data_IF_005063506984
#
_entry.id   IF_005063506984
#
_cell.length_a   1.000
_cell.length_b   1.000
_cell.length_c   1.000
_cell.angle_alpha   90.00
_cell.angle_beta   90.00
_cell.angle_gamma   90.00
#
_symmetry.space_group_name_H-M   'P 1'
#
loop_
_entity.id
_entity.type
_entity.pdbx_description
1 polymer ?
#
# COMPACT_ATOMS: atom_id res chain seq x y z
N UNK A 1 -5.09 -0.65 -17.98
CA UNK A 1 -5.67 -1.03 -16.43
C UNK A 1 -4.15 -1.31 -15.34
N UNK A 2 -3.28 -1.16 -15.82
CA UNK A 2 -1.76 -0.70 -14.58
C UNK A 2 -2.40 0.55 -13.90
N UNK A 3 -2.48 1.88 -14.97
CA UNK A 3 -2.29 2.96 -14.67
C UNK A 3 -3.15 3.52 -13.71
N UNK A 4 -4.27 2.90 -14.10
CA UNK A 4 -5.50 3.59 -13.58
C UNK A 4 -5.41 2.93 -12.21
N UNK A 5 -5.07 1.47 -11.81
CA UNK A 5 -5.13 0.99 -10.45
C UNK A 5 -4.22 1.62 -9.80
N UNK A 6 -3.01 2.05 -10.49
CA UNK A 6 -1.57 2.77 -9.74
C UNK A 6 -1.83 4.32 -9.42
N UNK A 7 -3.03 5.01 -9.51
CA UNK A 7 -4.17 6.53 -9.54
C UNK A 7 -4.62 5.77 -8.57
N UNK A 8 -5.45 4.80 -7.76
CA UNK A 8 -6.41 4.29 -7.00
C UNK A 8 -5.28 3.95 -5.68
N UNK A 9 -4.44 3.19 -5.93
CA UNK A 9 -2.86 2.67 -5.17
C UNK A 9 -2.20 3.73 -4.37
N UNK A 10 -2.32 5.28 -5.14
CA UNK A 10 -1.68 6.34 -4.75
C UNK A 10 -2.24 7.24 -3.77
N UNK A 11 -4.16 6.65 -3.50
CA UNK A 11 -4.65 7.03 -2.50
C UNK A 11 -4.10 6.86 -0.98
N UNK A 12 -3.34 5.71 -0.44
CA UNK A 12 -3.16 5.54 0.32
C UNK A 12 -1.83 5.85 1.27
N UNK A 13 -0.15 6.00 0.36
CA UNK A 13 0.75 6.70 0.77
C UNK A 13 0.12 8.43 0.41
N UNK A 14 -0.49 9.32 -0.47
CA UNK A 14 -1.27 10.34 -0.05
C UNK A 14 -1.80 10.26 1.04
N UNK A 15 -2.82 10.01 1.49
CA UNK A 15 -3.93 9.61 2.59
C UNK A 15 -2.55 9.74 4.12
N UNK A 16 -1.93 9.10 4.24
CA UNK A 16 -0.88 9.25 4.87
C UNK A 16 0.46 10.36 4.83
N UNK A 17 0.83 10.84 3.97
CA UNK A 17 1.20 12.32 3.64
C UNK A 17 0.46 13.20 3.99
N UNK A 18 -1.07 13.31 3.93
CA UNK A 18 -1.69 14.39 4.17
C UNK A 18 -2.48 14.49 5.41
N UNK A 19 -2.10 13.30 6.26
CA UNK A 19 -2.89 13.37 7.58
C UNK A 19 -2.50 13.52 8.79
N UNK A 20 -1.14 14.22 8.78
CA UNK A 20 -0.13 14.87 9.48
C UNK A 20 -0.80 15.95 9.25
N UNK A 21 -0.39 16.92 8.52
CA UNK A 21 -0.58 18.34 8.09
C UNK A 21 -2.27 18.88 8.49
N UNK A 22 -2.96 18.23 8.29
CA UNK A 22 -4.43 18.34 8.17
C UNK A 22 -5.01 17.81 9.60
N UNK A 23 -4.55 17.53 10.19
CA UNK A 23 -4.86 17.47 11.64
C UNK A 23 -4.13 18.53 12.50
N UNK A 24 -2.86 18.55 12.19
CA UNK A 24 -2.25 19.82 12.98
C UNK A 24 -3.22 20.83 12.38
N UNK A 25 -3.21 21.54 11.28
CA UNK A 25 -3.97 22.70 10.83
C UNK A 25 -5.05 23.13 11.23
N UNK A 26 -6.30 21.60 11.58
CA UNK A 26 -7.65 21.70 12.30
C UNK A 26 -7.09 21.71 13.87
N UNK A 27 -6.22 21.31 14.41
CA UNK A 27 -5.71 21.82 15.86
C UNK A 27 -5.83 22.44 15.95
N UNK A 28 -4.97 23.52 15.74
CA UNK A 28 -4.71 25.40 15.59
C UNK A 28 -5.89 25.81 15.19
N UNK A 29 -6.66 25.20 14.44
CA UNK A 29 -7.80 26.01 13.84
C UNK A 29 -8.68 26.09 15.13
N UNK A 30 -9.10 24.91 15.10
CA UNK A 30 -9.87 24.66 16.43
C UNK A 30 -9.34 24.70 17.89
N UNK A 31 -8.54 24.87 18.31
CA UNK A 31 -7.83 24.92 19.69
C UNK A 31 -8.51 23.80 20.17
N UNK A 32 -9.03 22.51 20.16
CA UNK A 32 -9.26 21.93 20.56
C UNK A 32 -9.34 20.55 19.66
N UNK A 33 -8.77 18.97 20.36
CA UNK A 33 -8.82 18.07 19.12
C UNK A 33 -10.08 17.42 19.37
N UNK A 34 -11.13 17.23 20.05
CA UNK A 34 -12.39 16.76 20.33
C UNK A 34 -13.04 17.33 18.97
N UNK A 35 -12.63 19.06 18.24
CA UNK A 35 -13.39 19.66 17.80
C UNK A 35 -12.79 19.34 16.24
N UNK A 36 -11.38 19.11 15.99
CA UNK A 36 -11.27 18.27 15.43
C UNK A 36 -11.26 16.96 14.64
N UNK A 37 -11.81 16.15 15.56
CA UNK A 37 -12.50 14.81 15.12
C UNK A 37 -13.89 15.00 14.34
N UNK A 38 -14.39 16.40 15.07
CA UNK A 38 -16.18 16.74 14.59
C UNK A 38 -15.90 16.88 13.54
N UNK A 39 -15.42 18.03 13.22
CA UNK A 39 -14.90 18.29 11.64
C UNK A 39 -14.51 17.05 10.57
N UNK A 40 -13.70 16.58 11.01
CA UNK A 40 -13.21 15.43 9.89
C UNK A 40 -14.45 14.31 9.60
N UNK A 41 -14.99 14.03 10.79
CA UNK A 41 -16.70 13.21 10.61
C UNK A 41 -17.32 14.00 9.90
N UNK A 42 -17.75 15.44 9.86
CA UNK A 42 -18.81 15.84 9.31
C UNK A 42 -18.25 15.90 7.54
N UNK A 43 -16.92 16.13 7.20
CA UNK A 43 -16.82 16.86 5.89
C UNK A 43 -16.16 14.72 5.20
N UNK A 44 -16.05 13.88 5.97
CA UNK A 44 -16.42 12.64 6.06
C UNK A 44 -17.75 12.06 5.34
N UNK A 45 -18.69 12.77 5.85
CA UNK A 45 -20.03 12.53 5.89
C UNK A 45 -20.57 13.05 4.46
N UNK A 46 -20.15 14.04 4.74
CA UNK A 46 -20.13 15.78 3.29
C UNK A 46 -19.65 14.22 2.06
N UNK A 47 -18.51 13.86 2.21
CA UNK A 47 -18.24 13.13 1.02
C UNK A 47 -18.62 11.77 0.98
N UNK A 48 -19.36 10.96 1.46
CA UNK A 48 -20.36 9.69 1.45
C UNK A 48 -21.28 10.01 1.10
N UNK A 49 -22.36 10.98 1.45
CA UNK A 49 -23.33 11.90 0.57
C UNK A 49 -23.55 12.10 -1.11
N UNK A 50 -22.01 12.82 -0.98
CA UNK A 50 -21.45 12.78 -2.57
C UNK A 50 -21.32 11.61 -2.95
N UNK A 51 -20.81 10.54 -2.63
CA UNK A 51 -20.59 9.47 -3.18
C UNK A 51 -21.52 9.12 -3.77
N UNK A 52 -22.68 8.58 -2.72
CA UNK A 52 -23.71 7.71 -2.79
C UNK A 52 -25.06 9.00 -3.91
N UNK A 53 -24.64 9.78 -4.05
CA UNK A 53 -25.32 10.65 -5.23
C UNK A 53 -25.14 10.71 -6.58
N UNK A 54 -23.03 10.53 -6.66
CA UNK A 54 -22.88 10.65 -7.79
C UNK A 54 -21.96 9.39 -8.24
N UNK A 55 -21.94 8.21 -8.09
CA UNK A 55 -21.47 7.11 -8.45
C UNK A 55 -21.77 6.17 -8.11
N UNK A 56 -22.29 5.10 -9.57
CA UNK A 56 -23.60 3.93 -9.64
C UNK A 56 -22.76 3.06 -10.28
N UNK A 57 -23.20 1.66 -9.46
CA UNK A 57 -22.63 0.39 -9.35
C UNK A 57 -22.29 -0.19 -11.07
N UNK A 58 -23.04 0.04 -11.94
CA UNK A 58 -23.02 -0.01 -13.26
C UNK A 58 -23.16 0.93 -13.62
N UNK A 59 -22.08 0.62 -15.07
CA UNK A 59 -22.45 1.80 -16.35
C UNK A 59 -23.57 2.24 -16.58
N UNK A 60 -24.73 0.89 -16.75
CA UNK A 60 -25.61 0.75 -17.36
C UNK A 60 -26.74 1.53 -16.41
N UNK A 61 -26.86 1.72 -15.42
CA UNK A 61 -27.31 3.01 -14.27
C UNK A 61 -27.07 3.90 -14.24
N UNK A 62 -26.00 4.54 -15.03
CA UNK A 62 -24.86 6.02 -14.90
C UNK A 62 -25.93 6.65 -15.85
N UNK A 63 -26.75 7.96 -15.64
CA UNK A 63 -27.51 8.59 -16.64
C UNK A 63 -26.47 9.49 -17.82
N UNK A 64 -25.30 9.60 -17.30
CA UNK A 64 -24.00 10.38 -17.93
C UNK A 64 -23.33 9.57 -19.14
N UNK A 65 -23.52 8.27 -18.74
CA UNK A 65 -22.38 7.18 -19.47
C UNK A 65 -23.61 7.18 -20.88
N UNK A 66 -22.93 7.48 -22.19
CA UNK A 66 -23.50 7.39 -23.41
C UNK A 66 -23.76 5.84 -24.06
N UNK A 67 -24.67 6.06 -24.75
CA UNK A 67 -24.93 4.29 -25.27
C UNK A 67 -24.12 3.79 -26.11
N UNK A 68 -23.27 4.70 -27.39
CA UNK A 68 -22.17 3.95 -27.37
C UNK A 68 -20.82 3.35 -26.69
N UNK A 69 -21.11 4.55 -25.56
CA UNK A 69 -19.83 3.64 -24.82
C UNK A 69 -20.37 2.28 -23.91
N UNK A 70 -21.93 2.50 -23.30
CA UNK A 70 -22.30 1.14 -23.33
C UNK A 70 -22.07 0.07 -24.04
N UNK A 71 -22.16 0.17 -24.66
CA UNK A 71 -22.36 -0.66 -25.88
C UNK A 71 -20.92 -1.42 -26.34
N UNK A 72 -19.73 -0.32 -25.98
CA UNK A 72 -18.30 -0.42 -26.17
C UNK A 72 -18.23 -1.55 -25.34
N UNK A 73 -18.40 -0.89 -23.55
CA UNK A 73 -18.24 -2.01 -22.27
C UNK A 73 -18.83 -3.03 -22.07
N UNK A 74 -20.20 -3.43 -23.39
CA UNK A 74 -20.55 -4.48 -22.64
C UNK A 74 -20.24 -5.67 -23.92
N UNK A 75 -19.26 -5.41 -25.02
CA UNK A 75 -18.51 -5.83 -25.89
C UNK A 75 -17.38 -6.39 -25.19
N UNK A 76 -16.95 -5.49 -24.60
CA UNK A 76 -15.50 -5.85 -23.81
C UNK A 76 -15.74 -6.98 -22.95
N UNK A 77 -16.87 -6.68 -22.14
CA UNK A 77 -17.18 -7.80 -21.24
C UNK A 77 -17.60 -9.07 -21.56
N UNK A 78 -18.15 -9.00 -22.65
CA UNK A 78 -18.78 -10.37 -23.10
C UNK A 78 -17.12 -10.87 -23.69
N UNK A 79 -16.66 -10.14 -24.31
CA UNK A 79 -15.32 -11.16 -24.80
C UNK A 79 -14.43 -11.48 -23.82
N UNK A 80 -14.40 -10.87 -23.01
CA UNK A 80 -13.41 -11.39 -21.96
C UNK A 80 -14.32 -12.77 -21.32
N UNK A 81 -15.39 -12.44 -20.58
CA UNK A 81 -16.13 -13.75 -20.64
C UNK A 81 -16.23 -15.03 -21.52
N UNK A 82 -15.94 -14.63 -23.09
CA UNK A 82 -15.48 -15.77 -24.08
C UNK A 82 -14.32 -16.35 -23.78
N UNK A 83 -13.78 -15.27 -23.36
CA UNK A 83 -11.94 -15.84 -23.17
C UNK A 83 -11.60 -16.52 -22.07
N UNK A 84 -12.71 -16.65 -20.92
CA UNK A 84 -12.14 -17.39 -19.94
C UNK A 84 -12.97 -18.77 -19.74
N UNK A 85 -11.85 -19.73 -19.75
CA UNK A 85 -12.61 -21.18 -20.01
C UNK A 85 -13.54 -21.47 -19.40
N UNK A 86 -15.28 -21.92 -18.98
CA UNK A 86 -15.65 -22.35 -17.63
C UNK A 86 -15.04 -23.31 -16.85
N UNK A 87 -13.83 -22.74 -15.87
CA UNK A 87 -13.56 -24.18 -14.77
C UNK A 87 -14.88 -24.69 -14.15
N UNK A 88 -14.95 -25.88 -14.79
CA UNK A 88 -16.39 -25.98 -13.85
C UNK A 88 -16.04 -26.54 -12.19
N UNK A 89 -15.24 -26.96 -12.67
CA UNK A 89 -13.96 -27.38 -10.79
C UNK A 89 -13.98 -25.90 -9.64
N UNK A 90 -14.82 -26.03 -9.23
CA UNK A 90 -14.53 -24.90 -8.00
C UNK A 90 -13.04 -25.82 -7.21
N UNK A 91 -12.04 -25.23 -7.77
CA UNK A 91 -10.43 -25.25 -6.94
C UNK A 91 -10.66 -24.56 -5.21
N UNK A 92 -10.37 -26.14 -4.38
CA UNK A 92 -10.99 -25.62 -2.90
C UNK A 92 -9.83 -24.14 -2.68
N UNK A 93 -10.92 -23.36 -1.38
CA UNK A 93 -9.67 -22.41 -1.11
C UNK A 93 -8.67 -22.94 -0.43
N UNK A 94 -8.34 -24.15 0.10
CA UNK A 94 -7.15 -24.45 0.78
C UNK A 94 -5.70 -24.84 -0.17
N UNK A 95 -6.16 -24.88 -1.71
CA UNK A 95 -5.50 -24.88 -2.95
C UNK A 95 -4.36 -23.43 -3.22
N UNK A 96 -4.98 -22.41 -2.38
CA UNK A 96 -4.26 -21.14 -2.07
C UNK A 96 -2.47 -21.51 -1.19
N UNK A 97 -2.72 -22.34 -0.59
CA UNK A 97 -1.53 -23.23 0.26
C UNK A 97 -0.78 -24.29 0.04
N UNK A 98 -1.09 -24.89 -1.14
CA UNK A 98 -0.26 -25.31 -2.28
C UNK A 98 0.43 -25.01 -3.55
N UNK A 99 -0.18 -23.77 -3.60
CA UNK A 99 0.66 -22.35 -4.74
C UNK A 99 2.00 -22.18 -4.05
N UNK A 100 2.47 -22.23 -4.26
CA UNK A 100 4.00 -21.50 -3.79
C UNK A 100 4.18 -19.98 -4.24
N UNK A 101 3.45 -19.95 -5.59
CA UNK A 101 3.36 -18.15 -6.18
C UNK A 101 3.04 -17.23 -4.95
N UNK A 102 1.71 -18.05 -5.07
CA UNK A 102 0.33 -16.96 -4.05
C UNK A 102 1.08 -16.83 -2.48
N UNK A 103 1.69 -18.19 -1.83
CA UNK A 103 2.13 -17.75 -0.82
C UNK A 103 3.18 -16.78 -0.91
N UNK A 104 4.28 -16.96 -1.31
CA UNK A 104 5.48 -16.03 -1.69
C UNK A 104 5.08 -14.88 -1.47
N UNK A 105 3.95 -14.64 -2.68
CA UNK A 105 3.26 -13.08 -2.67
C UNK A 105 2.33 -12.82 -1.75
N UNK A 106 2.23 -12.88 -0.81
CA UNK A 106 1.65 -13.28 0.48
C UNK A 106 2.46 -13.05 1.87
N UNK A 107 3.22 -13.50 1.45
CA UNK A 107 4.88 -13.06 2.63
C UNK A 107 5.20 -12.02 2.04
N UNK A 108 5.47 -11.57 1.32
CA UNK A 108 6.06 -10.22 0.52
C UNK A 108 5.28 -9.19 0.87
N UNK A 109 3.77 -9.46 0.45
CA UNK A 109 3.12 -8.39 1.04
C UNK A 109 2.76 -8.14 2.76
N UNK A 110 2.64 -9.35 3.18
CA UNK A 110 3.13 -9.34 4.55
C UNK A 110 4.25 -7.97 4.91
N UNK A 111 5.52 -8.30 4.55
CA UNK A 111 6.85 -7.56 4.84
C UNK A 111 6.50 -6.09 3.97
N UNK A 112 5.45 -5.89 2.80
CA UNK A 112 5.12 -4.66 2.59
C UNK A 112 4.42 -3.93 3.72
N UNK A 113 3.23 -4.53 4.60
CA UNK A 113 2.56 -3.64 5.59
C UNK A 113 3.28 -4.03 6.39
N UNK A 114 4.57 -4.86 6.88
CA UNK A 114 5.18 -4.35 8.26
C UNK A 114 6.26 -3.59 8.24
N UNK A 115 6.80 -2.99 6.99
CA UNK A 115 7.41 -1.87 7.36
C UNK A 115 6.68 -0.70 6.99
N UNK A 116 5.44 -0.71 5.97
CA UNK A 116 4.47 0.70 5.96
C UNK A 116 3.66 0.95 7.46
N UNK A 117 3.64 0.06 8.51
CA UNK A 117 2.83 0.20 9.85
C UNK A 117 4.01 0.56 10.73
N UNK A 118 4.93 0.32 10.63
CA UNK A 118 6.18 0.70 11.19
C UNK A 118 6.87 1.84 11.10
N UNK A 119 6.96 2.03 9.85
CA UNK A 119 6.98 3.98 9.82
C UNK A 119 6.12 4.98 9.68
N UNK A 120 4.47 3.96 9.67
CA UNK A 120 3.34 4.83 10.17
C UNK A 120 3.52 5.00 12.00
N UNK A 121 3.82 4.01 12.51
CA UNK A 121 3.57 4.07 14.16
C UNK A 121 4.65 4.53 14.73
N UNK A 122 6.30 4.46 14.66
CA UNK A 122 7.26 4.50 15.01
C UNK A 122 8.19 5.60 14.57
N UNK A 123 8.01 5.96 13.60
CA UNK A 123 9.18 6.90 12.96
C UNK A 123 8.77 7.99 13.86
N UNK A 124 7.64 8.75 14.22
CA UNK A 124 7.45 10.11 14.96
C UNK A 124 8.11 9.65 16.25
N UNK A 125 7.78 8.86 16.72
CA UNK A 125 8.12 8.32 18.31
C UNK A 125 9.85 7.92 18.75
N UNK A 126 10.68 7.34 16.86
CA UNK A 126 11.94 7.51 16.94
C UNK A 126 12.54 8.81 16.99
N UNK A 127 12.09 9.91 16.35
CA UNK A 127 12.57 10.76 15.58
C UNK A 127 12.23 12.15 17.59
N UNK A 128 11.15 11.77 18.25
CA UNK A 128 10.86 12.43 19.37
C UNK A 128 11.74 12.02 20.73
N UNK A 129 12.30 10.47 20.43
CA UNK A 129 13.39 9.91 21.28
C UNK A 129 14.54 10.15 21.42
N UNK A 130 15.21 10.01 19.75
CA UNK A 130 16.25 9.98 20.13
C UNK A 130 17.02 11.17 19.53
N UNK A 131 16.02 12.07 18.52
CA UNK A 131 16.61 13.58 18.56
C UNK A 131 15.78 14.75 19.14
N UNK A 132 15.08 14.45 19.92
CA UNK A 132 14.42 14.93 20.79
C UNK A 132 13.61 16.81 20.52
N UNK A 133 13.03 16.22 18.93
CA UNK A 133 12.32 17.00 18.43
C UNK A 133 11.03 17.22 19.44
N UNK A 134 10.69 18.09 19.26
CA UNK A 134 9.32 19.10 19.39
C UNK A 134 8.21 18.32 18.57
N UNK A 135 6.88 18.07 19.39
CA UNK A 135 5.54 17.87 19.05
C UNK A 135 5.01 18.24 17.99
N UNK A 136 5.56 19.37 17.65
CA UNK A 136 5.10 20.38 16.90
C UNK A 136 5.50 20.71 15.32
N UNK A 137 6.68 19.48 15.40
CA UNK A 137 7.63 18.83 14.22
C UNK A 137 7.59 18.19 13.41
N UNK A 138 7.12 16.56 14.53
CA UNK A 138 7.26 15.59 14.47
C UNK A 138 5.85 15.43 13.70
N UNK A 139 4.98 16.08 13.13
CA UNK A 139 4.06 16.39 12.00
C UNK A 139 4.24 16.18 11.14
N UNK A 140 5.22 17.50 10.53
CA UNK A 140 5.62 17.45 9.13
C UNK A 140 6.80 16.17 8.68
N UNK A 141 7.54 16.02 9.81
CA UNK A 141 9.43 14.97 9.49
C UNK A 141 8.28 13.76 9.17
N UNK A 142 7.49 13.15 9.98
CA UNK A 142 6.72 11.88 9.86
C UNK A 142 6.35 11.97 8.34
N UNK A 143 5.77 12.26 7.80
CA UNK A 143 5.65 12.68 6.01
C UNK A 143 6.02 12.85 5.40
N UNK A 144 7.76 13.11 5.49
CA UNK A 144 8.48 13.32 4.46
C UNK A 144 8.69 11.76 3.79
N UNK A 145 8.68 11.01 4.51
CA UNK A 145 9.03 8.96 4.05
C UNK A 145 7.66 8.93 3.27
N UNK A 146 6.64 9.34 2.85
CA UNK A 146 5.10 9.35 2.08
C UNK A 146 5.62 9.43 0.42
N UNK A 147 6.33 11.32 0.71
CA UNK A 147 6.31 11.52 -0.37
C UNK A 147 7.45 10.41 -1.27
N UNK A 148 8.17 9.77 -0.87
CA UNK A 148 9.20 8.54 -1.87
C UNK A 148 8.27 7.84 -2.48
N UNK A 149 7.15 7.52 -1.25
CA UNK A 149 5.81 6.38 -1.87
C UNK A 149 4.61 6.79 -2.43
N UNK A 150 4.40 7.80 -2.83
CA UNK A 150 3.64 8.85 -3.86
C UNK A 150 4.39 8.51 -5.04
N UNK A 151 5.32 8.73 -5.37
CA UNK A 151 6.50 8.48 -6.63
C UNK A 151 6.40 7.26 -7.27
N UNK A 152 6.71 6.81 -6.19
CA UNK A 152 7.45 5.37 -6.78
C UNK A 152 6.27 4.06 -6.99
N UNK A 153 4.78 4.05 -6.44
CA UNK A 153 3.69 3.71 -6.54
C UNK A 153 3.00 4.05 -8.19
N UNK A 154 3.26 4.81 -8.40
CA UNK A 154 3.03 5.69 -9.76
C UNK A 154 3.74 4.87 -11.03
N UNK A 155 4.89 4.92 -10.42
CA UNK A 155 5.82 4.53 -11.45
C UNK A 155 6.24 2.60 -11.45
N UNK A 156 5.89 2.09 -10.17
CA UNK A 156 6.04 0.81 -9.99
C UNK A 156 5.19 -0.30 -11.37
N UNK A 157 3.94 0.20 -11.97
CA UNK A 157 3.18 -0.35 -12.39
C UNK A 157 3.88 -0.47 -14.19
N UNK A 158 4.47 0.87 -14.56
CA UNK A 158 5.15 1.38 -15.45
C UNK A 158 6.36 0.04 -15.34
N UNK A 159 7.35 0.20 -14.41
CA UNK A 159 8.16 -0.74 -14.40
C UNK A 159 8.30 -1.76 -14.39
N UNK A 160 7.51 -2.64 -14.20
CA UNK A 160 6.61 -3.43 -14.32
C UNK A 160 6.83 -4.15 -15.45
N UNK A 161 5.42 -3.36 -16.29
CA UNK A 161 5.36 -3.91 -17.74
C UNK A 161 6.66 -3.45 -18.58
N UNK A 162 7.83 -2.26 -18.68
CA UNK A 162 8.78 -2.39 -19.37
C UNK A 162 9.40 -3.45 -19.31
N UNK A 163 9.93 -4.45 -17.66
CA UNK A 163 10.43 -5.19 -17.25
C UNK A 163 9.71 -6.67 -18.63
N UNK A 164 8.77 -6.72 -18.24
CA UNK A 164 7.72 -7.68 -18.56
C UNK A 164 7.96 -7.47 -20.26
N UNK A 165 7.81 -6.41 -20.94
CA UNK A 165 7.69 -6.15 -22.07
C UNK A 165 9.78 -6.39 -23.07
N UNK A 166 10.73 -5.80 -22.02
CA UNK A 166 12.12 -6.17 -22.01
C UNK A 166 12.35 -7.89 -22.19
N UNK A 167 11.82 -8.41 -20.82
CA UNK A 167 12.72 -9.85 -20.95
C UNK A 167 11.64 -11.19 -20.95
N UNK A 168 10.45 -10.84 -21.39
CA UNK A 168 9.69 -11.79 -21.78
C UNK A 168 8.83 -12.85 -20.78
N UNK A 169 9.38 -12.83 -19.44
CA UNK A 169 9.59 -13.32 -18.48
C UNK A 169 8.46 -12.26 -17.43
N UNK A 170 6.96 -13.28 -16.95
CA UNK A 170 6.37 -12.57 -16.26
C UNK A 170 7.33 -12.81 -14.43
N UNK A 171 7.83 -13.85 -14.54
CA UNK A 171 8.42 -13.76 -12.24
C UNK A 171 9.62 -13.00 -12.96
N UNK A 172 10.14 -12.47 -13.87
CA UNK A 172 11.07 -11.44 -13.46
C UNK A 172 10.28 -9.85 -13.45
N UNK A 173 9.47 -9.43 -14.42
CA UNK A 173 9.04 -8.28 -13.82
C UNK A 173 8.43 -8.27 -12.91
N UNK A 174 7.41 -9.41 -11.53
CA UNK A 174 7.27 -9.37 -10.72
C UNK A 174 7.57 -10.04 -9.59
N UNK A 175 7.78 -11.12 -9.51
CA UNK A 175 8.38 -11.97 -8.47
C UNK A 175 9.92 -11.32 -7.98
N UNK A 176 10.73 -11.17 -8.97
CA UNK A 176 12.49 -10.65 -8.79
C UNK A 176 12.17 -9.13 -8.51
N UNK A 177 11.32 -8.37 -9.46
CA UNK A 177 11.30 -7.18 -9.16
C UNK A 177 10.97 -6.73 -7.71
N UNK A 178 9.90 -7.47 -6.86
CA UNK A 178 9.37 -7.29 -5.63
C UNK A 178 10.02 -7.55 -4.38
N UNK A 179 10.93 -8.46 -4.96
CA UNK A 179 12.39 -9.46 -3.63
C UNK A 179 13.27 -8.74 -3.83
N UNK A 180 13.85 -7.91 -4.93
CA UNK A 180 14.75 -7.19 -5.33
C UNK A 180 14.77 -5.57 -4.61
N UNK A 181 13.39 -5.14 -4.30
CA UNK A 181 13.08 -4.04 -3.61
C UNK A 181 12.32 -3.91 -2.07
N UNK A 182 12.50 -5.04 -2.03
CA UNK A 182 12.59 -5.32 -0.39
C UNK A 182 13.44 -5.84 -0.26
N UNK A 183 14.44 -6.61 -0.56
CA UNK A 183 16.42 -6.00 -0.57
C UNK A 183 16.99 -5.10 -0.15
N UNK A 184 16.73 -3.96 -0.96
CA UNK A 184 16.95 -3.07 -0.75
C UNK A 184 16.45 -2.01 -0.03
N UNK A 185 15.23 -2.11 0.44
CA UNK A 185 14.17 -1.39 1.81
C UNK A 185 14.97 -1.89 2.92
N UNK A 186 15.39 -3.51 3.14
CA UNK A 186 15.84 -3.82 4.37
C UNK A 186 17.44 -3.24 4.28
N UNK A 187 18.17 -3.38 3.49
CA UNK A 187 19.44 -2.56 3.41
C UNK A 187 19.22 -0.95 3.96
N UNK A 188 18.23 -0.46 3.24
CA UNK A 188 17.84 0.68 3.87
C UNK A 188 17.65 1.17 5.31
N UNK A 189 17.33 0.11 6.10
CA UNK A 189 16.76 0.14 7.50
C UNK A 189 18.04 -0.42 7.92
N UNK A 190 18.83 -1.04 7.42
CA UNK A 190 19.85 -1.29 8.36
C UNK A 190 20.91 -0.46 8.24
N UNK A 191 20.75 0.54 7.10
CA UNK A 191 22.25 2.08 7.48
C UNK A 191 21.24 2.79 8.41
N UNK A 192 19.73 2.87 8.68
CA UNK A 192 19.08 4.13 9.18
C UNK A 192 19.97 3.67 10.46
N UNK A 193 20.18 2.60 11.29
CA UNK A 193 20.84 2.78 13.03
C UNK A 193 22.47 3.31 12.71
N UNK A 194 22.58 3.43 11.89
CA UNK A 194 24.40 3.96 11.81
C UNK A 194 23.87 5.70 10.93
N UNK A 195 22.69 5.95 10.97
CA UNK A 195 22.82 7.62 10.13
C UNK A 195 22.96 8.44 11.82
N UNK A 196 23.77 9.54 11.66
CA UNK A 196 24.24 10.35 12.93
C UNK A 196 23.76 11.72 12.43
N UNK A 197 22.56 12.23 11.77
CA UNK A 197 22.01 12.98 11.77
C UNK A 197 20.18 12.71 11.22
N UNK A 198 19.69 13.42 11.58
CA UNK A 198 18.41 13.13 11.68
C UNK A 198 17.76 13.39 9.78
N UNK A 199 18.44 14.31 9.05
CA UNK A 199 18.11 14.46 8.24
C UNK A 199 18.62 13.07 6.96
N UNK A 200 19.50 12.41 7.24
CA UNK A 200 20.17 10.98 6.80
C UNK A 200 19.50 10.15 7.12
N UNK A 201 18.58 10.11 8.99
CA UNK A 201 17.67 8.62 8.86
C UNK A 201 16.36 9.38 8.08
N UNK A 202 15.81 10.30 8.54
CA UNK A 202 14.78 10.81 7.01
C UNK A 202 14.67 10.28 5.65
N UNK A 203 16.28 11.02 5.47
CA UNK A 203 16.64 10.33 3.89
C UNK A 203 16.40 8.98 3.48
N UNK A 204 16.86 7.71 4.38
CA UNK A 204 17.05 6.69 4.19
C UNK A 204 15.79 5.95 4.72
N UNK A 205 14.83 6.54 5.19
CA UNK A 205 13.55 6.06 5.69
C UNK A 205 12.64 6.27 3.75
N UNK A 206 12.92 7.52 3.52
CA UNK A 206 11.96 8.02 2.36
C UNK A 206 12.38 7.00 1.09
N UNK A 207 13.66 6.94 1.41
CA UNK A 207 13.96 5.47 0.07
C UNK A 207 13.58 4.06 0.46
N UNK A 208 13.52 3.88 1.43
CA UNK A 208 13.13 2.77 2.14
C UNK A 208 11.69 2.65 1.99
N UNK A 209 11.00 3.72 2.53
CA UNK A 209 9.57 3.47 1.93
C UNK A 209 9.43 3.54 0.44
N UNK A 210 9.92 4.55 -0.56
CA UNK A 210 9.73 4.30 -1.69
C UNK A 210 10.25 3.08 -2.49
N UNK A 211 11.30 2.58 -2.01
CA UNK A 211 11.23 1.15 -2.10
C UNK A 211 10.25 -0.07 -2.74
N UNK A 212 10.41 -0.02 -0.92
CA UNK A 212 9.14 -0.69 -0.36
C UNK A 212 7.41 -0.35 -1.21
N UNK A 213 7.07 0.82 -1.53
CA UNK A 213 5.70 0.74 -2.18
C UNK A 213 5.81 0.97 -3.52
N UNK A 214 6.91 0.50 -4.44
CA UNK A 214 7.25 0.55 -5.78
C UNK A 214 6.59 -0.53 -6.39
N UNK A 215 6.79 -2.04 -5.85
CA UNK A 215 6.12 -2.88 -6.09
C UNK A 215 4.41 -3.60 -5.63
N UNK A 216 3.79 -2.23 -4.93
CA UNK A 216 2.79 -2.14 -4.70
C UNK A 216 1.66 -3.13 -5.59
N UNK A 217 1.73 -2.30 -7.04
CA UNK A 217 0.83 -2.76 -7.74
C UNK A 217 1.07 -4.17 -8.01
N UNK A 218 2.47 -4.76 -8.00
CA UNK A 218 2.73 -6.00 -8.72
C UNK A 218 1.74 -7.24 -7.60
N UNK A 219 1.63 -6.77 -6.47
CA UNK A 219 1.14 -7.79 -5.49
C UNK A 219 -0.36 -8.30 -5.86
N UNK A 220 -0.94 -7.11 -6.15
CA UNK A 220 -2.25 -7.52 -7.06
C UNK A 220 -1.97 -8.03 -7.92
N UNK A 221 -1.55 -7.54 -8.70
CA UNK A 221 -1.31 -8.32 -10.45
C UNK A 221 -0.99 -9.82 -10.03
N UNK A 222 0.02 -10.65 -9.34
CA UNK A 222 0.47 -11.97 -9.31
C UNK A 222 -1.19 -12.59 -8.52
N UNK A 223 -1.56 -12.05 -7.81
CA UNK A 223 -3.25 -12.55 -7.23
C UNK A 223 -3.74 -12.61 -8.35
N UNK A 224 -3.96 -11.57 -9.49
CA UNK A 224 -5.08 -11.79 -10.32
C UNK A 224 -4.71 -12.94 -11.30
N UNK A 225 -3.69 -13.13 -11.55
CA UNK A 225 -3.18 -14.07 -12.91
C UNK A 225 -2.92 -15.45 -12.26
N UNK A 226 -2.67 -15.56 -11.27
CA UNK A 226 -2.10 -16.91 -10.66
C UNK A 226 -3.94 -17.31 -10.30
N UNK A 227 -4.26 -16.85 -9.37
CA UNK A 227 -5.60 -17.04 -8.80
C UNK A 227 -6.68 -17.89 -10.24
N UNK A 228 -7.94 -18.65 -9.78
CA UNK A 228 -8.51 -19.45 -10.66
C UNK A 228 -9.44 -18.01 -10.64
N UNK A 229 -10.28 -18.25 -12.26
CA UNK A 229 -11.16 -16.64 -12.55
C UNK A 229 -12.36 -16.86 -11.79
N UNK A 230 -12.81 -18.11 -11.22
CA UNK A 230 -14.09 -17.97 -10.43
C UNK A 230 -13.66 -17.90 -8.73
N UNK A 231 -12.32 -17.71 -8.48
CA UNK A 231 -12.04 -17.74 -7.03
C UNK A 231 -11.18 -16.21 -6.70
N UNK A 232 -10.71 -15.26 -7.66
CA UNK A 232 -9.46 -14.22 -7.56
C UNK A 232 -10.46 -13.26 -6.07
N UNK A 233 -11.29 -13.51 -6.10
CA UNK A 233 -12.10 -12.50 -4.36
C UNK A 233 -11.41 -13.50 -3.45
N UNK A 234 -11.82 -14.61 -3.30
CA UNK A 234 -11.65 -15.43 -2.30
C UNK A 234 -9.95 -15.34 -1.72
N UNK A 235 -8.87 -15.34 -3.03
CA UNK A 235 -7.48 -15.79 -3.10
C UNK A 235 -7.09 -14.64 -2.26
N UNK A 236 -7.44 -13.32 -2.97
CA UNK A 236 -7.21 -11.97 -2.58
C UNK A 236 -7.56 -11.56 -1.29
N UNK A 237 -8.89 -11.89 -0.99
CA UNK A 237 -9.00 -11.65 0.96
C UNK A 237 -8.43 -12.98 1.50
N UNK A 238 -7.77 -13.75 1.63
CA UNK A 238 -6.42 -14.59 1.49
C UNK A 238 -5.35 -13.72 1.94
N UNK A 239 -4.80 -13.19 0.83
CA UNK A 239 -3.37 -12.41 0.77
C UNK A 239 -3.40 -11.43 1.50
N UNK A 240 -4.79 -10.94 1.45
CA UNK A 240 -4.47 -9.92 2.22
C UNK A 240 -5.14 -10.01 3.96
N UNK A 241 -5.87 -11.16 4.34
CA UNK A 241 -6.11 -11.46 5.52
C UNK A 241 -4.43 -11.70 6.25
N UNK A 242 -3.19 -12.43 5.44
CA UNK A 242 -1.96 -12.98 5.30
C UNK A 242 -1.20 -11.44 5.95
N UNK A 243 -1.32 -10.33 4.58
CA UNK A 243 -0.82 -9.46 4.72
C UNK A 243 -0.77 -8.47 6.13
N UNK A 244 -2.26 -8.09 6.36
CA UNK A 244 -2.85 -7.46 7.22
C UNK A 244 -2.75 -7.25 8.99
N UNK A 245 -2.11 -8.83 8.83
CA UNK A 245 -1.50 -9.42 10.42
C UNK A 245 -0.53 -8.65 10.79
N UNK A 246 0.63 -8.44 9.72
CA UNK A 246 1.54 -7.54 9.95
C UNK A 246 1.40 -6.34 10.47
N UNK A 247 -0.42 -5.45 10.46
CA UNK A 247 -0.62 -4.43 11.00
C UNK A 247 -0.33 -4.22 12.33
N UNK A 248 -0.83 -5.23 12.92
CA UNK A 248 -0.71 -5.28 14.39
C UNK A 248 0.73 -5.98 15.11
N UNK A 249 1.45 -7.41 14.45
CA UNK A 249 2.61 -7.56 14.64
C UNK A 249 3.77 -6.75 14.48
N UNK A 250 3.83 -5.73 13.65
CA UNK A 250 5.02 -4.88 13.26
C UNK A 250 4.64 -3.44 14.65
N UNK A 251 3.60 -2.89 14.70
CA UNK A 251 3.69 -2.02 16.69
C UNK A 251 4.17 -2.86 17.79
N UNK A 252 3.65 -4.04 17.76
CA UNK A 252 4.07 -4.96 18.90
C UNK A 252 5.02 -5.69 19.07
N UNK A 253 5.56 -5.76 18.18
CA UNK A 253 7.60 -6.71 17.82
C UNK A 253 8.02 -5.52 18.13
N UNK A 254 7.94 -4.26 17.47
CA UNK A 254 8.89 -2.95 17.63
C UNK A 254 8.77 -2.62 18.89
N UNK A 255 7.64 -2.62 19.74
CA UNK A 255 7.49 -1.98 21.06
C UNK A 255 8.00 -2.78 22.10
N UNK A 256 8.24 -4.44 21.70
CA UNK A 256 9.30 -5.16 22.55
C UNK A 256 10.68 -5.05 22.41
N UNK A 257 10.37 -5.26 20.97
CA UNK A 257 12.31 -4.58 20.80
C UNK A 257 12.69 -3.84 21.03
N UNK A 258 11.94 -2.37 20.98
CA UNK A 258 12.82 -0.70 21.61
C UNK A 258 12.56 -0.84 22.86
N UNK A 259 12.09 -1.49 23.65
CA UNK A 259 12.17 -1.44 25.51
C UNK A 259 13.41 -2.21 25.90
N UNK A 260 13.02 -3.77 25.24
CA UNK A 260 14.80 -4.41 25.68
C UNK A 260 15.97 -4.40 25.02
N UNK A 261 15.97 -3.82 23.59
CA UNK A 261 16.99 -3.94 22.77
C UNK A 261 17.35 -2.69 21.75
N UNK A 262 16.33 -1.28 22.19
CA UNK A 262 16.63 -0.14 21.86
C UNK A 262 16.27 0.13 20.31
N UNK A 263 15.93 1.50 20.16
CA UNK A 263 15.39 1.28 18.43
C UNK A 263 16.51 0.37 17.60
N UNK A 264 17.45 0.24 17.38
CA UNK A 264 18.42 0.11 16.46
C UNK A 264 17.74 -1.80 16.27
N UNK A 265 17.48 -2.45 17.29
CA UNK A 265 16.43 -4.08 16.81
C UNK A 265 15.55 -4.01 15.90
N UNK A 266 14.46 -2.64 16.27
CA UNK A 266 13.82 -2.11 15.19
C UNK A 266 13.58 -2.45 13.71
N UNK A 267 15.17 -1.58 13.70
CA UNK A 267 15.03 -1.71 11.81
C UNK A 267 15.99 -2.61 11.67
N UNK A 268 16.68 -3.48 12.13
CA UNK A 268 17.02 -4.94 12.20
C UNK A 268 15.87 -6.20 11.80
N UNK A 269 14.89 -5.42 12.55
CA UNK A 269 13.86 -6.58 12.14
C UNK A 269 12.83 -6.29 11.43
N UNK A 270 13.22 -4.94 11.01
CA UNK A 270 12.53 -4.57 9.46
C UNK A 270 13.07 -4.83 7.98
#
# INVERSE_FOLDING_TARGET
RGFVVSVGLLSTPLGALLTAPVAVGLQTLTGDWRSMFVVLGVVSLALLIFFMTRFTNTPDENPRVSEAEREFLRQERAAAANASTPTTSVAPIWHFFKNKDLLLNAVGYFSFVYVTFLLLTWTPKYLQDEFHYNLSSLWYMGMIPWTGACFTVLLGGKISDLLLRRTGNLKVARSWLAATCLLLTTLCFMLVSQAQTVWGVIALMTLANALNALPNSVYWAVVIDTAPSNRVGAYSGMTHFIANTASFIAPMLTGYLTVRYGYSSMFVAA
#
